data_IF_978333861760
#
_entry.id   IF_978333861760
#
_cell.length_a   1.000
_cell.length_b   1.000
_cell.length_c   1.000
_cell.angle_alpha   90.00
_cell.angle_beta   90.00
_cell.angle_gamma   90.00
#
_symmetry.space_group_name_H-M   'P 1'
#
loop_
_entity.id
_entity.type
_entity.pdbx_description
1 polymer ?
#
# COMPACT_ATOMS: atom_id res chain seq x y z
N UNK A 1 -50.30 -2.92 -33.52
CA UNK A 1 -49.36 -3.22 -32.35
C UNK A 1 -48.26 -1.75 -32.32
N UNK A 2 -48.79 -0.97 -30.90
CA UNK A 2 -47.88 0.20 -31.33
C UNK A 2 -46.78 -0.17 -30.52
N UNK A 3 -46.04 0.07 -31.24
CA UNK A 3 -44.31 -0.25 -30.58
C UNK A 3 -44.03 1.08 -30.38
N UNK A 4 -43.67 1.57 -29.12
CA UNK A 4 -43.45 2.63 -28.12
C UNK A 4 -41.86 2.81 -28.81
N UNK A 5 -41.57 3.22 -29.54
CA UNK A 5 -39.87 3.37 -30.05
C UNK A 5 -39.08 3.91 -28.93
N UNK A 6 -39.41 4.75 -28.64
CA UNK A 6 -39.00 5.50 -27.61
C UNK A 6 -38.35 4.33 -26.17
N UNK A 7 -38.96 3.96 -25.39
CA UNK A 7 -38.89 3.00 -24.90
C UNK A 7 -37.56 1.34 -25.88
N UNK A 8 -37.96 1.32 -26.98
CA UNK A 8 -36.83 0.64 -27.29
C UNK A 8 -35.48 0.70 -27.41
N UNK A 9 -35.54 2.47 -28.28
CA UNK A 9 -34.03 3.38 -27.88
C UNK A 9 -33.50 2.78 -26.80
N UNK A 10 -34.07 3.34 -25.51
CA UNK A 10 -34.03 3.33 -24.55
C UNK A 10 -32.94 2.20 -24.25
N UNK A 11 -34.13 1.45 -24.46
CA UNK A 11 -33.53 -0.61 -23.80
C UNK A 11 -31.86 -0.41 -24.68
N UNK A 12 -31.93 0.20 -25.54
CA UNK A 12 -30.34 0.06 -26.77
C UNK A 12 -29.36 0.49 -25.75
N UNK A 13 -29.70 2.00 -25.67
CA UNK A 13 -28.70 2.87 -24.96
C UNK A 13 -28.55 2.32 -23.66
N UNK A 14 -29.33 1.53 -22.79
CA UNK A 14 -28.62 0.83 -21.24
C UNK A 14 -27.96 -0.45 -22.15
N UNK A 15 -28.41 -1.07 -23.03
CA UNK A 15 -27.34 -2.29 -23.48
C UNK A 15 -26.29 -1.92 -23.81
N UNK A 16 -26.01 -0.67 -24.85
CA UNK A 16 -24.64 -0.32 -25.23
C UNK A 16 -23.84 0.18 -24.01
N UNK A 17 -24.53 0.62 -22.97
CA UNK A 17 -23.89 1.32 -21.81
C UNK A 17 -23.48 0.20 -20.74
N UNK A 18 -24.26 -0.89 -20.99
CA UNK A 18 -24.17 -2.01 -20.04
C UNK A 18 -23.01 -2.87 -20.14
N UNK A 19 -22.77 -2.83 -21.67
CA UNK A 19 -21.67 -3.89 -22.40
C UNK A 19 -20.59 -3.65 -22.42
N UNK A 20 -20.28 -1.77 -22.59
CA UNK A 20 -19.21 -1.82 -22.40
C UNK A 20 -18.76 -1.16 -20.87
N UNK A 21 -19.67 -0.94 -20.01
CA UNK A 21 -19.00 -1.21 -18.65
C UNK A 21 -18.71 -2.56 -17.99
N UNK A 22 -19.50 -3.60 -18.57
CA UNK A 22 -18.82 -5.34 -18.51
C UNK A 22 -17.71 -5.41 -19.36
N UNK A 23 -17.16 -4.97 -20.41
CA UNK A 23 -16.06 -4.91 -20.94
C UNK A 23 -15.01 -3.76 -20.14
N UNK A 24 -14.83 -2.84 -19.95
CA UNK A 24 -14.03 -2.41 -18.79
C UNK A 24 -13.58 -3.10 -17.75
N UNK A 25 -14.87 -3.57 -16.75
CA UNK A 25 -14.74 -4.21 -15.78
C UNK A 25 -14.22 -5.47 -16.37
N UNK A 26 -14.02 -6.58 -17.19
CA UNK A 26 -13.08 -7.72 -17.68
C UNK A 26 -11.70 -7.00 -18.21
N UNK A 27 -11.15 -5.99 -18.53
CA UNK A 27 -10.06 -5.46 -18.77
C UNK A 27 -9.39 -4.96 -17.43
N UNK A 28 -10.04 -4.60 -16.41
CA UNK A 28 -9.71 -4.34 -15.19
C UNK A 28 -9.32 -5.70 -14.31
N UNK A 29 -10.15 -6.70 -14.57
CA UNK A 29 -10.30 -8.12 -14.42
C UNK A 29 -8.79 -8.78 -14.75
N UNK A 30 -9.02 -8.86 -16.07
CA UNK A 30 -7.65 -9.42 -16.86
C UNK A 30 -6.21 -8.52 -16.50
N UNK A 31 -6.17 -7.10 -16.01
CA UNK A 31 -4.88 -6.70 -15.20
C UNK A 31 -4.32 -7.11 -14.62
N UNK A 32 -5.64 -6.99 -13.57
CA UNK A 32 -5.20 -7.88 -12.20
C UNK A 32 -4.84 -9.20 -12.15
N UNK A 33 -5.26 -10.17 -13.06
CA UNK A 33 -4.78 -11.39 -13.11
C UNK A 33 -3.39 -11.49 -13.73
N UNK A 34 -3.13 -10.33 -14.61
CA UNK A 34 -1.54 -9.92 -15.15
C UNK A 34 -0.62 -9.62 -14.14
N UNK A 35 -1.36 -8.46 -13.32
CA UNK A 35 -0.37 -8.09 -12.15
C UNK A 35 -0.38 -9.19 -11.20
N UNK A 36 -0.94 -10.14 -10.76
CA UNK A 36 -0.83 -11.62 -9.64
C UNK A 36 0.32 -12.39 -10.42
N UNK A 37 0.09 -12.73 -12.17
CA UNK A 37 0.81 -13.55 -12.53
C UNK A 37 2.30 -12.99 -12.60
N UNK A 38 2.79 -12.12 -13.21
CA UNK A 38 3.91 -11.37 -12.81
C UNK A 38 4.66 -11.23 -11.57
N UNK A 39 3.91 -10.51 -10.36
CA UNK A 39 4.23 -10.90 -9.15
C UNK A 39 4.45 -12.19 -8.75
N UNK A 40 3.99 -13.23 -9.51
CA UNK A 40 4.03 -14.58 -9.04
C UNK A 40 5.15 -15.37 -9.66
N UNK A 41 5.44 -15.12 -11.10
CA UNK A 41 6.52 -15.96 -11.92
C UNK A 41 7.36 -15.21 -11.72
N UNK A 42 7.41 -12.91 -12.01
CA UNK A 42 8.73 -12.55 -11.90
C UNK A 42 8.00 -11.67 -10.77
N UNK A 43 8.61 -12.62 -9.23
CA UNK A 43 8.71 -11.79 -8.52
C UNK A 43 9.83 -10.69 -8.39
N UNK A 44 9.53 -9.24 -8.70
CA UNK A 44 10.39 -8.24 -8.27
C UNK A 44 10.77 -8.51 -6.82
N UNK A 45 12.17 -8.56 -6.88
CA UNK A 45 12.70 -8.90 -5.23
C UNK A 45 12.41 -6.90 -5.54
N UNK A 46 11.27 -6.31 -4.63
CA UNK A 46 11.40 -4.97 -4.23
C UNK A 46 12.48 -5.33 -3.37
N UNK A 47 13.59 -4.05 -3.55
CA UNK A 47 14.49 -3.88 -2.76
C UNK A 47 13.42 -3.85 -1.12
N UNK A 48 13.86 -4.91 -0.79
CA UNK A 48 13.38 -4.31 1.39
C UNK A 48 14.32 -3.72 1.38
N UNK A 49 13.83 -2.55 1.71
CA UNK A 49 14.29 -1.35 2.17
C UNK A 49 14.06 -2.15 3.55
N UNK A 50 14.97 -3.23 4.23
CA UNK A 50 15.58 -3.67 5.53
C UNK A 50 15.84 -2.17 5.98
N UNK A 51 15.14 -1.45 6.29
CA UNK A 51 15.23 -0.66 7.20
C UNK A 51 15.73 -1.82 8.49
N UNK A 52 16.88 -1.34 8.98
CA UNK A 52 17.62 -2.82 9.67
C UNK A 52 16.74 -2.46 11.25
N UNK A 53 15.37 -3.39 11.75
CA UNK A 53 14.64 -2.97 12.72
C UNK A 53 16.05 -3.26 13.63
N UNK A 54 15.97 -2.05 14.56
CA UNK A 54 16.92 -2.33 15.98
C UNK A 54 17.17 -4.01 16.38
N UNK A 55 17.66 -4.79 16.49
CA UNK A 55 17.05 -5.90 17.88
C UNK A 55 17.07 -5.60 18.59
N UNK A 56 16.29 -5.77 19.75
CA UNK A 56 15.71 -5.34 21.17
C UNK A 56 17.10 -5.26 21.72
N UNK A 57 18.15 -5.93 21.19
CA UNK A 57 19.37 -5.42 22.04
C UNK A 57 20.13 -4.39 21.45
N UNK A 58 20.32 -3.95 20.80
CA UNK A 58 20.51 -2.30 19.74
C UNK A 58 19.64 -1.83 20.34
N UNK A 59 18.51 -1.39 20.73
CA UNK A 59 18.03 -0.44 21.30
C UNK A 59 18.02 -0.20 23.05
N UNK A 60 18.26 -1.74 23.63
CA UNK A 60 18.41 -1.54 24.88
C UNK A 60 20.00 -0.64 25.30
N UNK A 61 21.25 -0.83 23.99
CA UNK A 61 22.32 -0.12 24.25
C UNK A 61 21.85 0.77 24.12
N UNK A 62 20.93 1.59 22.93
CA UNK A 62 21.00 2.79 22.95
C UNK A 62 20.60 3.50 24.13
N UNK A 63 19.63 2.59 24.63
CA UNK A 63 18.74 3.18 25.93
C UNK A 63 19.98 3.96 27.16
N UNK A 64 20.81 2.53 27.34
CA UNK A 64 21.36 2.54 28.00
C UNK A 64 22.55 3.47 28.12
N UNK A 65 22.96 3.98 26.92
CA UNK A 65 24.01 4.61 26.27
C UNK A 65 23.79 6.38 26.67
N UNK A 66 22.38 6.71 26.42
CA UNK A 66 21.46 8.18 26.70
C UNK A 66 21.32 7.94 28.20
N UNK A 67 21.12 7.29 28.83
CA UNK A 67 20.99 7.23 30.43
C UNK A 67 22.57 7.44 30.89
N UNK A 68 23.50 6.84 30.68
CA UNK A 68 25.10 7.13 31.06
C UNK A 68 25.13 8.44 30.72
N UNK A 69 25.19 9.06 29.37
CA UNK A 69 25.56 10.87 28.92
C UNK A 69 24.72 11.38 29.94
N UNK A 70 23.07 11.43 30.03
CA UNK A 70 22.44 12.00 30.36
C UNK A 70 23.11 11.90 32.36
N UNK A 71 23.14 10.70 32.96
CA UNK A 71 23.51 11.12 34.28
C UNK A 71 25.00 11.10 34.53
N UNK A 72 26.12 11.66 34.12
CA UNK A 72 27.20 11.65 33.47
C UNK A 72 26.81 13.55 33.29
N UNK A 73 25.62 14.27 32.78
CA UNK A 73 25.93 15.48 32.46
C UNK A 73 25.46 15.72 34.14
N UNK A 74 24.36 14.76 34.24
CA UNK A 74 23.73 15.90 35.75
C UNK A 74 24.65 15.63 36.89
N UNK A 75 25.69 15.08 37.10
CA UNK A 75 26.57 14.76 37.68
C UNK A 75 27.85 16.20 38.47
N UNK A 76 28.52 16.35 36.47
CA UNK A 76 29.24 17.37 35.92
C UNK A 76 28.76 18.76 36.66
N UNK A 77 26.98 18.42 36.75
CA UNK A 77 26.52 19.76 36.84
C UNK A 77 25.97 20.13 37.99
N UNK A 78 25.96 19.10 39.13
CA UNK A 78 25.56 19.10 40.51
C UNK A 78 27.03 19.27 41.25
N UNK A 79 28.03 19.41 40.52
CA UNK A 79 29.84 19.70 41.10
C UNK A 79 30.27 20.97 40.84
N UNK A 80 29.53 21.64 40.00
CA UNK A 80 29.76 23.12 39.66
C UNK A 80 29.17 23.90 39.98
N UNK A 81 28.42 23.76 40.73
CA UNK A 81 28.02 24.54 41.92
C UNK A 81 28.45 24.33 43.60
#
# INVERSE_FOLDING_TARGET
MEVSYLGESFKFMVLGMGVVFLFLLLLVWVMKVQAQLINKYFPEKSPVVSTPKPSQDEEQKRVAAIIGAVSEFRKNRQNKV
#
